data_IF_227650007727
#
_entry.id   IF_227650007727
#
_cell.length_a   1.000
_cell.length_b   1.000
_cell.length_c   1.000
_cell.angle_alpha   90.00
_cell.angle_beta   90.00
_cell.angle_gamma   90.00
#
_symmetry.space_group_name_H-M   'P 1'
#
loop_
_entity.id
_entity.type
_entity.pdbx_description
1 polymer ?
#
# COMPACT_ATOMS: atom_id res chain seq x y z
N UNK A 1 -3.74 7.40 -19.46
CA UNK A 1 -2.93 6.36 -18.91
C UNK A 1 -3.03 6.19 -17.87
N UNK A 2 -3.93 5.15 -17.18
CA UNK A 2 -4.34 5.02 -15.81
C UNK A 2 -2.91 4.53 -15.32
N UNK A 3 -2.73 4.78 -14.19
CA UNK A 3 -1.18 4.34 -13.58
C UNK A 3 -2.01 3.25 -12.22
N UNK A 4 -1.02 2.16 -12.54
CA UNK A 4 -1.54 1.09 -12.00
C UNK A 4 -1.72 1.66 -10.33
N UNK A 5 -2.86 0.98 -9.99
CA UNK A 5 -3.39 1.13 -8.21
C UNK A 5 -2.19 0.95 -7.53
N UNK A 6 -2.42 2.04 -5.84
CA UNK A 6 -0.87 1.80 -5.44
C UNK A 6 -1.41 0.32 -4.30
N UNK A 7 -0.37 -0.86 -4.72
CA UNK A 7 -0.93 -2.26 -3.71
C UNK A 7 -0.45 -1.95 -2.79
N UNK A 8 -1.11 -2.64 -1.18
CA UNK A 8 -1.01 -2.92 0.29
C UNK A 8 -1.29 -4.36 0.23
N UNK A 9 -0.06 -5.68 0.54
CA UNK A 9 -0.80 -7.09 0.73
C UNK A 9 -1.21 -6.54 2.74
N UNK A 10 -2.34 -7.14 3.47
CA UNK A 10 -2.64 -7.47 4.24
C UNK A 10 -2.77 -8.98 4.86
N UNK A 11 -2.77 -9.34 5.88
CA UNK A 11 -3.01 -10.30 6.47
C UNK A 11 -4.06 -10.85 7.10
N UNK A 12 -5.21 -9.62 6.85
CA UNK A 12 -6.70 -9.69 7.56
C UNK A 12 -7.51 -9.03 6.30
N UNK A 13 -8.83 -9.47 6.47
CA UNK A 13 -9.48 -9.15 5.65
C UNK A 13 -10.09 -8.17 6.26
N UNK A 14 -10.22 -7.39 7.06
CA UNK A 14 -10.54 -6.52 8.08
C UNK A 14 -9.27 -5.17 8.18
N UNK A 15 -9.25 -4.10 7.16
CA UNK A 15 -8.19 -2.93 7.25
C UNK A 15 -8.94 -2.19 7.26
N UNK A 16 -7.76 -0.84 8.03
CA UNK A 16 -8.18 0.54 8.15
C UNK A 16 -7.10 1.33 6.99
N UNK A 17 -7.65 2.27 6.54
CA UNK A 17 -6.99 3.07 5.44
C UNK A 17 -6.92 4.42 6.14
N UNK A 18 -5.82 5.15 6.53
CA UNK A 18 -6.19 6.55 6.72
C UNK A 18 -5.12 7.47 5.91
N UNK A 19 -4.92 7.23 4.62
CA UNK A 19 -4.83 7.79 3.50
C UNK A 19 -3.37 8.29 3.38
N UNK A 20 -2.26 8.08 4.33
CA UNK A 20 -0.74 7.92 4.13
C UNK A 20 -0.32 6.60 4.45
N UNK A 21 0.77 5.88 3.45
CA UNK A 21 1.55 5.10 3.77
C UNK A 21 2.93 5.51 3.97
N UNK A 22 3.13 6.53 2.95
CA UNK A 22 4.85 6.82 3.03
C UNK A 22 4.98 8.51 4.22
N UNK A 23 4.25 8.64 4.60
CA UNK A 23 3.86 9.94 5.97
C UNK A 23 4.09 9.08 7.35
N UNK A 24 5.27 8.66 7.52
CA UNK A 24 5.57 7.80 9.10
C UNK A 24 4.54 8.65 9.94
N UNK A 25 3.63 8.61 10.48
CA UNK A 25 2.73 9.64 11.66
C UNK A 25 3.90 9.79 12.97
N UNK A 26 3.71 11.29 12.73
CA UNK A 26 4.49 11.34 14.26
C UNK A 26 4.15 12.76 14.86
N UNK A 27 4.76 13.15 15.99
CA UNK A 27 4.39 13.98 17.26
C UNK A 27 3.56 15.14 16.36
N UNK A 28 3.88 15.74 15.41
CA UNK A 28 4.30 16.78 14.26
C UNK A 28 2.80 16.77 13.19
N UNK A 29 2.71 15.80 12.68
CA UNK A 29 1.88 15.10 11.56
C UNK A 29 0.99 13.85 12.01
N UNK A 30 -0.12 13.89 11.70
CA UNK A 30 -0.92 12.18 11.33
C UNK A 30 -1.20 12.00 9.61
N UNK A 31 -1.32 10.38 9.80
CA UNK A 31 -1.24 9.88 8.42
C UNK A 31 -2.06 10.55 7.68
N UNK A 32 -3.11 10.87 8.68
CA UNK A 32 -4.35 11.15 7.77
C UNK A 32 -4.62 12.66 7.21
N UNK A 33 -3.69 13.40 7.33
CA UNK A 33 -3.24 15.20 6.99
C UNK A 33 -3.66 15.00 5.61
N UNK A 34 -3.22 14.17 4.99
CA UNK A 34 -3.20 14.21 3.25
C UNK A 34 -3.87 13.32 2.36
N UNK A 35 -4.75 12.51 3.27
CA UNK A 35 -5.89 11.66 2.21
C UNK A 35 -7.30 11.60 2.63
N UNK A 36 -7.07 11.02 3.52
CA UNK A 36 -8.81 11.17 4.42
C UNK A 36 -8.95 10.66 5.77
N UNK A 37 -9.98 10.52 6.42
CA UNK A 37 -10.68 10.28 8.05
C UNK A 37 -10.24 8.78 7.61
N UNK A 38 -9.74 7.75 9.00
CA UNK A 38 -9.32 6.46 9.37
C UNK A 38 -10.81 6.04 8.51
N UNK A 39 -10.98 5.05 7.56
CA UNK A 39 -11.74 4.46 7.19
C UNK A 39 -11.33 3.07 7.96
N UNK A 40 -12.80 2.10 7.83
CA UNK A 40 -12.46 0.40 7.72
C UNK A 40 -12.90 -0.36 6.47
N UNK A 41 -12.28 -0.90 5.62
CA UNK A 41 -12.49 -1.20 4.75
C UNK A 41 -12.62 -3.19 4.90
N UNK A 42 -13.29 -3.65 3.96
CA UNK A 42 -13.63 -5.23 4.36
C UNK A 42 -13.42 -5.72 2.71
N UNK A 43 -12.44 -7.18 2.66
CA UNK A 43 -11.85 -7.57 1.37
C UNK A 43 -13.13 -8.43 1.31
N UNK A 44 -13.50 -8.38 0.18
CA UNK A 44 -14.24 -9.77 -0.62
C UNK A 44 -13.57 -11.11 -1.04
N UNK A 45 -14.83 -11.57 -1.37
CA UNK A 45 -14.30 -12.78 -2.54
C UNK A 45 -13.41 -12.67 -3.38
N UNK A 46 -12.74 -11.83 -4.11
CA UNK A 46 -12.13 -11.23 -4.93
C UNK A 46 -10.81 -10.94 -4.33
N UNK A 47 -10.37 -11.08 -3.17
CA UNK A 47 -9.02 -10.93 -2.70
C UNK A 47 -8.60 -9.23 -2.19
N UNK A 48 -9.17 -8.57 -2.81
CA UNK A 48 -9.02 -7.10 -2.69
C UNK A 48 -10.07 -5.98 -2.28
N UNK A 49 -9.26 -4.99 -1.74
CA UNK A 49 -10.63 -4.07 -1.58
C UNK A 49 -9.75 -2.62 -2.17
N UNK A 50 -10.51 -1.53 -2.56
CA UNK A 50 -9.82 -0.24 -3.01
C UNK A 50 -10.63 0.74 -1.91
N UNK A 51 -9.56 1.16 -1.75
CA UNK A 51 -10.00 2.60 -1.18
C UNK A 51 -10.82 3.65 -1.74
N UNK A 52 -12.35 4.02 -1.46
CA UNK A 52 -13.39 4.88 -2.31
C UNK A 52 -12.03 6.51 -2.18
N UNK A 53 -11.06 6.58 -1.54
CA UNK A 53 -10.50 8.12 -1.22
C UNK A 53 -9.33 8.25 -1.83
N UNK A 54 -8.58 7.01 -1.63
CA UNK A 54 -7.06 7.06 -2.43
C UNK A 54 -6.87 6.22 -3.39
N UNK A 55 -5.78 6.08 -4.20
CA UNK A 55 -5.85 4.88 -5.10
C UNK A 55 -4.98 3.61 -4.99
N UNK A 56 -5.28 3.19 -3.29
CA UNK A 56 -4.75 2.12 -2.65
C UNK A 56 -5.82 1.07 -2.44
N UNK A 57 -4.99 -0.40 -3.36
CA UNK A 57 -5.61 -1.49 -3.01
C UNK A 57 -4.94 -2.11 -2.04
N UNK A 58 -6.07 -2.55 -1.22
CA UNK A 58 -5.78 -3.55 -0.11
C UNK A 58 -5.68 -5.15 -0.62
N UNK A 59 -4.88 -6.06 -0.78
CA UNK A 59 -4.98 -7.47 -1.60
C UNK A 59 -4.66 -8.54 0.11
N UNK A 60 -5.57 -9.34 0.27
CA UNK A 60 -5.41 -10.62 0.88
C UNK A 60 -4.16 -11.41 0.54
N UNK A 61 -3.05 -11.40 1.34
CA UNK A 61 -1.81 -12.14 1.23
C UNK A 61 -2.60 -13.66 1.67
N UNK A 62 -2.16 -13.80 0.47
CA UNK A 62 -2.86 -15.97 0.24
C UNK A 62 -3.70 -15.85 -0.32
N UNK A 63 -4.23 -14.95 -0.56
CA UNK A 63 -5.73 -14.57 -1.43
C UNK A 63 -5.73 -14.81 -3.39
N UNK A 64 -6.81 -14.73 -3.58
CA UNK A 64 -6.68 -15.14 -4.64
C UNK A 64 -6.59 -14.12 -5.68
N UNK A 65 -6.02 -13.07 -4.88
CA UNK A 65 -5.68 -11.70 -5.92
C UNK A 65 -4.12 -11.64 -5.36
N UNK A 66 -3.74 -12.52 -4.68
CA UNK A 66 -1.76 -12.49 -4.08
C UNK A 66 -0.96 -12.90 -5.26
N UNK A 67 -0.07 -11.60 -5.81
CA UNK A 67 0.70 -11.67 -6.90
C UNK A 67 1.58 -12.90 -6.70
N UNK A 68 1.74 -13.46 -5.47
CA UNK A 68 2.53 -14.87 -5.18
C UNK A 68 1.60 -15.65 -5.60
N UNK A 69 0.32 -15.79 -5.38
CA UNK A 69 -0.59 -16.54 -6.02
C UNK A 69 -0.87 -16.76 -7.18
N UNK A 70 -1.44 -15.14 -7.66
CA UNK A 70 -1.38 -15.38 -9.64
C UNK A 70 -0.14 -15.61 -10.58
N UNK A 71 1.22 -15.51 -9.78
CA UNK A 71 2.72 -15.36 -10.71
C UNK A 71 2.56 -14.18 -11.61
N UNK A 72 2.07 -12.74 -11.17
CA UNK A 72 2.26 -11.78 -11.06
C UNK A 72 3.14 -10.74 -10.64
N UNK A 73 4.14 -10.15 -11.61
CA UNK A 73 5.41 -9.30 -10.79
C UNK A 73 5.32 -7.80 -10.75
N UNK A 74 4.60 -7.08 -9.84
CA UNK A 74 4.39 -5.88 -9.39
C UNK A 74 5.61 -4.78 -9.98
N UNK A 75 5.92 -3.99 -10.29
CA UNK A 75 6.90 -3.10 -10.67
C UNK A 75 7.83 -2.43 -9.21
N UNK A 76 8.69 -2.78 -9.48
CA UNK A 76 9.38 -2.00 -8.12
C UNK A 76 9.88 -1.08 -7.58
N UNK A 77 8.88 -0.31 -8.49
CA UNK A 77 8.74 1.24 -8.56
C UNK A 77 7.15 1.74 -7.33
N UNK A 78 6.84 0.81 -6.80
CA UNK A 78 5.80 0.77 -5.96
C UNK A 78 5.87 0.20 -4.44
N UNK A 79 7.10 0.21 -4.61
CA UNK A 79 7.57 -0.14 -3.04
C UNK A 79 7.68 1.11 -1.88
N UNK A 80 7.80 2.39 -2.79
CA UNK A 80 7.85 3.32 -1.36
C UNK A 80 9.34 3.26 -0.87
N UNK A 81 10.06 2.53 -1.66
CA UNK A 81 11.49 2.66 -1.27
C UNK A 81 12.25 4.19 -2.20
N UNK A 82 11.93 4.82 -1.21
CA UNK A 82 13.16 6.69 -2.28
C UNK A 82 14.40 5.79 -2.86
N UNK A 83 14.72 5.91 -3.82
CA UNK A 83 16.20 5.88 -4.21
C UNK A 83 17.29 6.34 -3.14
N UNK A 84 16.73 6.88 -2.30
CA UNK A 84 17.69 8.01 -1.41
C UNK A 84 18.08 6.75 -0.22
N UNK A 85 17.27 5.65 -0.17
CA UNK A 85 17.63 4.77 1.14
C UNK A 85 17.79 3.48 0.65
N UNK A 86 18.85 3.67 -0.09
CA UNK A 86 20.15 2.37 -0.87
C UNK A 86 20.97 3.37 -0.40
N UNK A 87 21.99 2.56 0.76
CA UNK A 87 22.61 3.08 1.27
C UNK A 87 23.98 2.88 0.20
N UNK A 88 24.45 4.47 0.43
CA UNK A 88 25.90 4.81 -0.59
C UNK A 88 27.15 4.57 -0.05
N UNK A 89 27.66 3.59 -0.84
CA UNK A 89 28.83 3.24 -0.25
C UNK A 89 29.89 4.23 -0.19
N UNK A 90 30.62 3.92 1.20
CA UNK A 90 31.82 5.06 1.54
C UNK A 90 32.68 5.13 0.45
N UNK A 91 33.39 6.49 -0.39
CA UNK A 91 34.56 6.42 -1.41
C UNK A 91 35.40 5.43 -1.03
N UNK A 92 36.42 5.34 -1.88
CA UNK A 92 37.48 4.38 -1.16
C UNK A 92 38.73 5.18 -0.64
#
# INVERSE_FOLDING_TARGET
>A
MTQPPETTLVETARVSCDGAGAIRGGDRFAAAALGHPRVWLEIDEHGFVDCGYCDRRFILAGGPADPAVTGETFAPNDTGADPADTPVPPPA
#
